data_IF_210081467013
#
_entry.id   IF_210081467013
#
_cell.length_a   1.000
_cell.length_b   1.000
_cell.length_c   1.000
_cell.angle_alpha   90.00
_cell.angle_beta   90.00
_cell.angle_gamma   90.00
#
_symmetry.space_group_name_H-M   'P 1'
#
loop_
_entity.id
_entity.type
_entity.pdbx_description
1 polymer ?
#
# COMPACT_ATOMS: atom_id res chain seq x y z
N UNK A 1 -52.00 -48.41 27.91
CA UNK A 1 -52.96 -47.40 28.70
C UNK A 1 -51.97 -46.59 29.45
N UNK A 2 -51.09 -45.09 29.21
CA UNK A 2 -52.01 -44.33 28.67
C UNK A 2 -50.41 -43.13 28.47
N UNK A 3 -50.90 -43.06 27.14
CA UNK A 3 -50.60 -41.09 26.44
C UNK A 3 -49.27 -40.66 26.81
N UNK A 4 -48.68 -40.45 25.71
CA UNK A 4 -47.86 -39.27 25.63
C UNK A 4 -48.10 -39.25 23.98
N UNK A 5 -48.42 -38.39 23.75
CA UNK A 5 -48.16 -37.11 23.02
C UNK A 5 -48.39 -35.41 23.51
N UNK A 6 -47.17 -34.68 23.66
CA UNK A 6 -47.30 -33.26 23.33
C UNK A 6 -45.78 -32.67 23.38
N UNK A 7 -45.03 -33.30 22.82
CA UNK A 7 -43.37 -32.83 22.82
C UNK A 7 -42.64 -31.99 21.47
N UNK A 8 -43.78 -32.33 20.53
CA UNK A 8 -43.05 -32.11 19.57
C UNK A 8 -44.11 -31.19 18.79
N UNK A 9 -45.16 -30.44 19.13
CA UNK A 9 -45.36 -29.47 19.05
C UNK A 9 -44.61 -27.99 19.34
N UNK A 10 -44.23 -28.07 20.04
CA UNK A 10 -43.52 -26.68 20.61
C UNK A 10 -42.26 -26.72 20.33
N UNK A 11 -41.97 -27.30 20.13
CA UNK A 11 -40.49 -27.45 19.53
C UNK A 11 -40.21 -27.09 17.46
N UNK A 12 -41.98 -26.86 16.71
CA UNK A 12 -41.84 -26.49 15.66
C UNK A 12 -42.38 -25.00 15.99
N UNK A 13 -43.01 -24.46 16.80
CA UNK A 13 -42.96 -23.14 16.95
C UNK A 13 -41.94 -22.44 17.11
N UNK A 14 -40.84 -22.70 17.86
CA UNK A 14 -39.72 -22.24 18.36
C UNK A 14 -38.98 -21.97 17.32
N UNK A 15 -38.70 -22.94 16.08
CA UNK A 15 -38.18 -22.56 15.13
C UNK A 15 -38.65 -21.89 14.60
N UNK A 16 -40.00 -21.78 13.81
CA UNK A 16 -40.62 -20.49 12.91
C UNK A 16 -40.30 -18.61 13.31
N UNK A 17 -40.22 -18.72 14.87
CA UNK A 17 -39.49 -17.53 15.62
C UNK A 17 -38.23 -16.96 15.43
N UNK A 18 -37.46 -17.86 14.57
CA UNK A 18 -36.03 -17.72 14.86
C UNK A 18 -35.13 -17.30 13.17
N UNK A 19 -36.23 -17.74 12.67
CA UNK A 19 -36.20 -16.92 10.88
C UNK A 19 -36.81 -15.61 11.11
N UNK A 20 -37.17 -15.00 12.08
CA UNK A 20 -38.23 -13.86 11.41
C UNK A 20 -37.45 -12.16 12.21
N UNK A 21 -36.50 -12.80 12.86
CA UNK A 21 -35.16 -11.81 13.13
C UNK A 21 -34.39 -10.97 12.30
N UNK A 22 -34.39 -11.42 11.32
CA UNK A 22 -32.93 -11.10 10.27
C UNK A 22 -33.01 -9.46 9.45
N UNK A 23 -34.41 -9.18 9.39
CA UNK A 23 -34.92 -8.01 8.84
C UNK A 23 -35.10 -6.62 9.67
N UNK A 24 -34.08 -6.38 10.38
CA UNK A 24 -33.50 -5.22 10.95
C UNK A 24 -33.48 -4.20 9.42
N UNK A 25 -34.14 -3.40 9.14
CA UNK A 25 -33.52 -2.52 7.94
C UNK A 25 -32.41 -1.85 8.52
N UNK A 26 -31.07 -1.74 8.38
CA UNK A 26 -29.75 -1.02 8.59
C UNK A 26 -29.90 0.50 8.30
N UNK A 27 -29.94 1.46 9.44
CA UNK A 27 -30.31 2.96 9.32
C UNK A 27 -29.88 3.40 7.88
N UNK A 28 -30.76 4.01 7.35
CA UNK A 28 -29.86 4.87 6.07
C UNK A 28 -28.34 4.93 6.03
N UNK A 29 -27.76 5.49 7.34
CA UNK A 29 -26.81 6.16 6.58
C UNK A 29 -25.81 4.94 7.14
N UNK A 30 -25.73 3.63 7.43
CA UNK A 30 -25.49 2.17 7.45
C UNK A 30 -25.06 2.10 6.19
N UNK A 31 -26.36 2.01 5.41
CA UNK A 31 -26.43 1.13 4.20
C UNK A 31 -25.65 2.51 3.10
N UNK A 32 -25.45 3.47 3.47
CA UNK A 32 -24.83 4.34 2.70
C UNK A 32 -23.10 4.47 2.99
N UNK A 33 -22.95 4.16 4.28
CA UNK A 33 -21.11 4.03 4.55
C UNK A 33 -20.83 2.64 4.05
N UNK A 34 -21.51 1.53 3.76
CA UNK A 34 -21.34 -0.14 3.28
C UNK A 34 -21.25 0.07 2.13
N UNK A 35 -21.76 1.36 1.04
CA UNK A 35 -21.88 1.22 -0.51
C UNK A 35 -20.33 1.29 -0.73
N UNK A 36 -20.04 0.89 -1.95
CA UNK A 36 -18.85 1.03 -2.80
C UNK A 36 -18.96 2.95 -3.17
N UNK A 37 -19.45 3.00 -3.61
CA UNK A 37 -19.33 4.62 -4.47
C UNK A 37 -18.90 5.47 -2.48
N UNK A 38 -19.30 5.41 -1.57
CA UNK A 38 -18.94 6.14 -0.40
C UNK A 38 -17.45 6.10 -0.39
N UNK A 39 -16.62 4.52 -0.38
CA UNK A 39 -15.54 4.78 0.09
C UNK A 39 -14.65 4.95 -0.84
N UNK A 40 -14.89 4.87 -2.59
CA UNK A 40 -14.47 6.03 -3.57
C UNK A 40 -14.59 7.49 -3.39
N UNK A 41 -15.50 7.43 -3.04
CA UNK A 41 -15.89 9.26 -2.72
C UNK A 41 -14.68 9.64 -1.46
N UNK A 42 -14.95 8.74 -0.58
CA UNK A 42 -13.78 9.38 0.22
C UNK A 42 -12.55 9.48 0.00
N UNK A 43 -12.34 8.17 -0.58
CA UNK A 43 -10.77 8.30 -1.33
C UNK A 43 -10.44 9.86 -1.78
N UNK A 44 -11.24 9.79 -3.09
CA UNK A 44 -11.36 11.02 -3.86
C UNK A 44 -11.20 12.26 -3.20
N UNK A 45 -12.00 12.50 -2.15
CA UNK A 45 -11.59 13.75 -1.32
C UNK A 45 -10.81 13.68 -0.39
N UNK A 46 -9.83 12.53 0.41
CA UNK A 46 -8.98 12.27 0.82
C UNK A 46 -7.79 12.69 0.07
N UNK A 47 -7.48 12.25 -1.41
CA UNK A 47 -6.74 12.28 -2.24
C UNK A 47 -6.56 13.84 -2.72
N UNK A 48 -7.57 14.22 -3.07
CA UNK A 48 -7.87 15.57 -3.20
C UNK A 48 -7.34 16.66 -2.38
N UNK A 49 -7.44 16.62 -1.31
CA UNK A 49 -6.92 17.38 0.12
C UNK A 49 -5.48 16.74 0.37
N UNK A 50 -5.08 15.87 0.32
CA UNK A 50 -3.90 15.15 1.03
C UNK A 50 -2.73 16.41 0.93
N UNK A 51 -2.40 16.97 -0.62
CA UNK A 51 -1.12 17.84 -0.88
C UNK A 51 -1.41 19.43 -0.02
N UNK A 52 -2.57 19.53 0.35
CA UNK A 52 -2.43 20.87 0.75
C UNK A 52 -2.59 20.60 2.48
N UNK A 53 -3.46 19.66 2.57
CA UNK A 53 -3.24 19.24 4.43
C UNK A 53 -1.62 19.28 4.44
N UNK A 54 -0.90 18.03 3.94
CA UNK A 54 0.41 17.67 4.29
C UNK A 54 1.52 18.79 3.90
N UNK A 55 1.46 19.39 3.12
CA UNK A 55 2.23 20.67 2.77
C UNK A 55 2.38 22.26 3.08
N UNK A 56 0.38 22.10 3.10
CA UNK A 56 0.24 23.99 3.55
C UNK A 56 -0.66 23.84 4.02
N UNK A 57 -1.42 23.10 4.96
CA UNK A 57 -2.18 23.52 6.14
C UNK A 57 -1.25 24.40 7.74
N UNK A 58 -1.24 25.22 7.85
CA UNK A 58 -0.37 26.08 8.71
C UNK A 58 0.19 25.42 10.04
N UNK A 59 -0.91 24.31 10.83
CA UNK A 59 -0.72 23.67 12.21
C UNK A 59 0.24 22.59 11.49
N UNK A 60 -0.40 22.01 10.42
CA UNK A 60 0.21 20.41 10.14
C UNK A 60 1.19 20.55 9.00
N UNK A 61 1.62 21.32 8.41
CA UNK A 61 3.18 21.64 7.73
C UNK A 61 4.57 21.99 8.33
N UNK A 62 3.74 23.25 9.86
CA UNK A 62 5.15 23.41 10.63
C UNK A 62 5.17 22.10 11.49
N UNK A 63 4.36 21.37 11.79
CA UNK A 63 5.13 19.74 12.56
C UNK A 63 5.73 18.95 11.56
N UNK A 64 4.66 18.74 10.72
CA UNK A 64 4.88 17.26 9.92
C UNK A 64 5.99 17.71 8.39
N UNK A 65 6.89 19.05 8.25
CA UNK A 65 7.19 19.34 7.00
C UNK A 65 6.84 18.57 5.66
N UNK A 66 5.99 18.28 5.89
CA UNK A 66 5.97 17.79 4.60
C UNK A 66 5.48 18.40 3.44
N UNK A 67 5.98 17.82 2.05
CA UNK A 67 6.16 18.56 1.00
C UNK A 67 5.14 17.92 -0.36
N UNK A 68 5.05 18.43 -1.68
CA UNK A 68 4.19 17.81 -2.42
C UNK A 68 4.64 16.29 -2.99
N UNK A 69 6.17 16.47 -3.23
CA UNK A 69 6.57 15.40 -4.23
C UNK A 69 6.64 13.76 -2.99
N UNK A 70 6.85 14.35 -1.62
CA UNK A 70 6.53 13.16 -0.87
C UNK A 70 5.40 12.76 -0.41
N UNK A 71 3.87 13.87 -0.95
CA UNK A 71 2.91 13.03 -1.17
C UNK A 71 2.22 11.96 -1.91
N UNK A 72 3.17 12.54 -3.40
CA UNK A 72 3.03 11.88 -4.38
C UNK A 72 3.39 10.61 -4.02
N UNK A 73 4.35 10.11 -3.89
CA UNK A 73 5.75 9.02 -3.47
C UNK A 73 4.72 8.38 -2.72
N UNK A 74 4.04 9.01 -1.39
CA UNK A 74 3.43 7.77 -0.28
C UNK A 74 2.28 7.10 -1.12
N UNK A 75 1.46 8.11 -2.32
CA UNK A 75 0.27 7.37 -3.14
C UNK A 75 1.06 6.02 -3.85
N UNK A 76 2.09 6.54 -4.50
CA UNK A 76 2.74 5.45 -5.50
C UNK A 76 3.04 3.71 -4.26
N UNK A 77 3.49 4.40 -3.38
CA UNK A 77 4.06 2.95 -2.09
C UNK A 77 2.61 2.58 -1.80
N UNK A 78 1.61 3.52 -1.42
CA UNK A 78 0.52 2.81 -0.89
C UNK A 78 -0.14 1.81 -2.08
N UNK A 79 -0.26 2.24 -3.01
CA UNK A 79 -0.57 1.42 -3.95
C UNK A 79 -0.03 -0.06 -4.13
N UNK A 80 1.39 -0.14 -4.46
CA UNK A 80 1.94 -1.24 -4.04
C UNK A 80 2.41 -2.17 -2.58
N UNK A 81 1.73 -1.13 -1.50
CA UNK A 81 1.67 -2.34 -0.58
C UNK A 81 0.33 -2.35 -0.13
N UNK A 82 -1.17 -1.76 -0.53
CA UNK A 82 -2.21 -2.48 -0.45
C UNK A 82 -2.24 -3.47 -1.75
N UNK A 83 -1.34 -3.52 -3.03
CA UNK A 83 -1.36 -4.83 -3.63
C UNK A 83 -0.54 -5.80 -3.27
N UNK A 84 0.16 -5.62 -2.23
CA UNK A 84 0.59 -6.45 -1.36
C UNK A 84 0.41 -7.15 -0.75
N UNK A 85 -0.72 -6.26 0.20
CA UNK A 85 -2.16 -6.10 1.61
C UNK A 85 -2.86 -7.59 0.70
N UNK A 86 -3.15 -7.27 -0.44
CA UNK A 86 -4.01 -8.21 -0.92
C UNK A 86 -3.63 -10.16 -1.10
N UNK A 87 -2.12 -10.23 -1.21
CA UNK A 87 -1.89 -10.90 -1.07
C UNK A 87 -1.94 -11.16 0.22
N UNK A 88 -0.63 -10.79 1.04
CA UNK A 88 -0.29 -11.45 2.43
C UNK A 88 -2.07 -11.22 3.27
N UNK A 89 -2.53 -10.24 3.33
CA UNK A 89 -3.66 -10.08 4.46
C UNK A 89 -5.11 -10.61 3.93
N UNK A 90 -4.88 -11.03 2.78
CA UNK A 90 -6.38 -12.11 2.45
C UNK A 90 -6.20 -13.86 1.86
N UNK A 91 -4.73 -13.76 1.87
CA UNK A 91 -4.71 -15.04 1.53
C UNK A 91 -3.69 -15.82 2.45
N UNK A 92 -2.83 -15.15 3.05
CA UNK A 92 -1.97 -15.82 4.22
C UNK A 92 -0.38 -16.20 3.27
N UNK A 93 -0.57 -15.27 1.98
CA UNK A 93 0.97 -15.35 1.17
C UNK A 93 2.04 -14.50 1.43
N UNK A 94 2.83 -14.60 1.82
CA UNK A 94 4.05 -13.83 2.01
C UNK A 94 4.50 -14.45 0.82
N UNK A 95 5.60 -13.24 0.26
CA UNK A 95 6.36 -13.17 -1.07
C UNK A 95 7.59 -12.22 -0.94
N UNK A 96 8.78 -12.68 -0.81
CA UNK A 96 9.78 -11.45 -0.93
C UNK A 96 10.34 -11.40 -2.33
N UNK A 97 9.48 -11.68 -3.61
CA UNK A 97 9.79 -11.36 -4.94
C UNK A 97 9.37 -10.35 -5.43
N UNK A 98 8.34 -8.99 -4.56
CA UNK A 98 7.24 -8.46 -5.14
C UNK A 98 8.20 -7.44 -6.01
N UNK A 99 9.47 -7.02 -5.67
CA UNK A 99 10.52 -6.87 -6.20
C UNK A 99 10.60 -6.52 -7.44
N UNK A 100 10.67 -7.74 -7.94
CA UNK A 100 10.55 -8.47 -9.83
C UNK A 100 9.35 -7.54 -10.10
N UNK A 101 8.15 -7.42 -9.58
CA UNK A 101 7.14 -7.00 -10.57
C UNK A 101 7.28 -5.44 -10.53
N UNK A 102 7.38 -4.46 -9.41
CA UNK A 102 7.88 -3.02 -9.29
C UNK A 102 8.74 -2.97 -10.24
N UNK A 103 9.74 -3.66 -10.21
CA UNK A 103 11.08 -3.44 -10.74
C UNK A 103 10.87 -3.39 -12.29
N UNK A 104 10.55 -5.03 -12.37
CA UNK A 104 9.76 -5.50 -13.88
C UNK A 104 9.32 -4.07 -14.61
N UNK A 105 8.03 -3.67 -13.99
CA UNK A 105 7.27 -2.87 -14.62
C UNK A 105 8.24 -1.64 -14.97
N UNK A 106 8.82 -0.99 -14.00
CA UNK A 106 9.49 0.82 -13.86
C UNK A 106 10.17 0.07 -15.03
N UNK A 107 11.03 -0.49 -15.08
CA UNK A 107 12.33 -0.83 -16.59
C UNK A 107 11.28 -0.56 -17.84
N UNK A 108 10.12 -1.66 -17.83
CA UNK A 108 9.20 -1.96 -19.25
C UNK A 108 8.54 -1.18 -19.54
N UNK A 109 8.18 0.04 -18.47
CA UNK A 109 7.64 1.26 -18.68
C UNK A 109 8.58 2.46 -18.93
N UNK A 110 9.69 2.42 -18.74
CA UNK A 110 11.02 3.07 -18.77
C UNK A 110 11.40 2.95 -20.81
N UNK A 111 11.56 1.98 -20.92
CA UNK A 111 12.36 1.31 -22.00
C UNK A 111 11.13 1.50 -22.68
N UNK A 112 9.63 1.70 -22.78
CA UNK A 112 8.12 2.00 -24.07
C UNK A 112 8.25 2.83 -23.99
N UNK A 113 8.77 3.86 -22.73
CA UNK A 113 9.10 5.45 -22.83
C UNK A 113 9.62 6.01 -23.86
N UNK A 114 10.51 5.41 -24.05
CA UNK A 114 11.87 6.02 -25.02
C UNK A 114 12.05 5.29 -26.20
N UNK A 115 11.67 3.93 -26.63
CA UNK A 115 11.42 3.39 -27.97
C UNK A 115 10.51 3.61 -28.58
N UNK A 116 8.73 3.46 -27.78
CA UNK A 116 7.39 2.93 -28.26
C UNK A 116 6.69 4.51 -27.90
N UNK A 117 6.48 5.22 -27.21
CA UNK A 117 5.39 5.85 -27.05
C UNK A 117 5.93 6.80 -25.37
N UNK A 118 6.20 7.86 -25.40
CA UNK A 118 6.43 8.86 -24.55
C UNK A 118 4.38 9.12 -23.62
N UNK A 119 3.65 8.65 -24.36
CA UNK A 119 2.33 9.41 -23.69
C UNK A 119 2.24 8.27 -22.43
N UNK A 120 2.14 9.02 -21.35
CA UNK A 120 2.39 8.70 -19.79
C UNK A 120 0.76 7.47 -19.58
N UNK A 121 -0.11 7.49 -20.28
CA UNK A 121 -0.99 6.61 -19.81
C UNK A 121 -0.69 5.27 -20.91
N UNK A 122 -0.08 4.99 -21.64
CA UNK A 122 0.69 3.72 -22.58
C UNK A 122 1.69 3.25 -21.69
N UNK A 123 2.36 4.25 -21.43
CA UNK A 123 3.74 3.81 -20.45
C UNK A 123 3.00 3.18 -19.09
N UNK A 124 2.29 3.38 -18.07
CA UNK A 124 1.60 3.00 -17.28
C UNK A 124 0.82 1.72 -17.76
N UNK A 125 0.48 1.28 -19.19
CA UNK A 125 0.09 -0.23 -19.41
C UNK A 125 0.84 -1.24 -19.62
N UNK A 126 2.11 -0.64 -20.24
CA UNK A 126 2.81 -1.52 -20.81
C UNK A 126 4.34 -2.11 -19.50
N UNK A 127 4.21 -1.13 -18.62
CA UNK A 127 4.74 -2.16 -17.66
C UNK A 127 3.74 -2.75 -16.72
N UNK A 128 2.72 -2.20 -15.94
CA UNK A 128 1.66 -3.12 -15.67
C UNK A 128 1.40 -4.30 -16.99
N UNK A 129 1.07 -4.41 -17.68
CA UNK A 129 0.80 -5.16 -18.74
C UNK A 129 2.29 -6.65 -18.42
N UNK A 130 3.52 -5.84 -18.39
CA UNK A 130 4.55 -6.41 -18.16
C UNK A 130 4.49 -7.54 -16.61
N UNK A 131 4.25 -6.41 -15.78
CA UNK A 131 4.16 -7.10 -14.37
C UNK A 131 3.51 -8.39 -14.29
N UNK A 132 1.86 -7.79 -14.69
CA UNK A 132 0.36 -9.11 -15.03
C UNK A 132 0.87 -10.47 -15.24
N UNK A 133 2.19 -10.26 -16.19
CA UNK A 133 2.59 -11.35 -17.54
C UNK A 133 3.49 -11.99 -16.26
N UNK A 134 4.79 -11.17 -15.90
CA UNK A 134 5.48 -12.08 -15.15
C UNK A 134 4.67 -12.39 -13.62
N UNK A 135 4.26 -11.84 -13.22
CA UNK A 135 3.55 -12.36 -12.04
C UNK A 135 2.38 -13.99 -12.47
N UNK A 136 1.71 -13.90 -13.48
CA UNK A 136 1.50 -15.09 -13.72
C UNK A 136 2.70 -16.13 -14.14
N UNK A 137 3.51 -15.96 -14.60
CA UNK A 137 4.65 -16.53 -14.83
C UNK A 137 4.99 -17.47 -13.65
N UNK A 138 5.76 -16.35 -13.08
CA UNK A 138 6.15 -16.73 -11.43
C UNK A 138 5.61 -17.38 -10.60
N UNK A 139 4.36 -16.68 -10.31
CA UNK A 139 3.38 -17.62 -9.68
C UNK A 139 2.99 -19.01 -10.17
N UNK A 140 2.87 -19.02 -11.42
CA UNK A 140 2.67 -20.70 -12.00
C UNK A 140 3.59 -21.06 -10.93
N UNK A 141 4.79 -21.18 -11.36
CA UNK A 141 6.34 -22.10 -10.77
C UNK A 141 6.16 -21.89 -9.71
N UNK A 142 5.73 -21.37 -8.93
CA UNK A 142 6.14 -20.67 -7.37
C UNK A 142 5.18 -21.50 -6.69
N UNK A 143 3.60 -21.42 -6.77
CA UNK A 143 2.33 -21.70 -5.97
C UNK A 143 2.50 -23.26 -5.81
N UNK A 144 3.46 -23.96 -6.69
CA UNK A 144 3.88 -25.66 -6.90
C UNK A 144 4.08 -25.73 -5.46
N UNK A 145 4.58 -25.20 -4.86
CA UNK A 145 5.13 -25.01 -3.22
C UNK A 145 4.89 -24.65 -2.42
N UNK A 146 3.86 -24.94 -1.13
CA UNK A 146 3.30 -23.76 -0.29
C UNK A 146 3.93 -23.40 0.94
N UNK A 147 3.96 -22.53 1.83
CA UNK A 147 4.70 -22.28 3.04
C UNK A 147 5.62 -21.36 2.58
N UNK A 148 6.46 -21.65 3.77
CA UNK A 148 8.07 -20.79 3.43
C UNK A 148 8.64 -20.95 2.33
N UNK A 149 8.41 -22.56 1.32
CA UNK A 149 9.22 -22.58 0.28
C UNK A 149 8.86 -21.47 -0.33
N UNK A 150 7.58 -21.09 -0.85
CA UNK A 150 7.39 -20.41 -1.93
C UNK A 150 7.85 -19.21 -1.17
N UNK A 151 7.79 -17.98 -0.34
CA UNK A 151 8.41 -17.14 -0.03
C UNK A 151 9.98 -17.17 -0.26
N UNK A 152 10.52 -18.22 -0.38
CA UNK A 152 12.04 -18.71 -0.63
C UNK A 152 12.33 -18.47 -2.09
N UNK A 153 11.29 -18.89 -2.92
CA UNK A 153 11.16 -19.50 -4.35
C UNK A 153 11.37 -17.84 -4.85
N UNK A 154 10.12 -17.25 -4.06
CA UNK A 154 9.63 -15.83 -5.07
C UNK A 154 10.83 -15.06 -4.74
N UNK A 155 11.60 -14.90 -3.61
CA UNK A 155 12.81 -14.72 -3.10
C UNK A 155 13.91 -14.58 -4.62
N UNK A 156 14.47 -15.82 -4.57
CA UNK A 156 14.93 -16.35 -5.69
C UNK A 156 14.73 -15.53 -7.28
N UNK A 157 13.50 -16.06 -7.35
CA UNK A 157 13.19 -15.01 -8.72
C UNK A 157 13.23 -13.64 -8.53
N UNK A 158 13.26 -12.50 -7.57
CA UNK A 158 13.42 -11.76 -7.50
C UNK A 158 14.78 -11.00 -7.77
N UNK A 159 16.01 -11.84 -6.65
CA UNK A 159 16.95 -11.73 -6.97
C UNK A 159 17.61 -12.13 -8.81
N UNK A 160 17.03 -13.44 -9.39
CA UNK A 160 17.21 -13.80 -10.64
C UNK A 160 17.01 -12.08 -11.80
N UNK A 161 15.91 -11.79 -11.19
CA UNK A 161 15.56 -10.55 -11.84
C UNK A 161 16.48 -8.95 -11.91
N UNK A 162 17.27 -9.39 -10.64
CA UNK A 162 18.08 -8.47 -10.60
C UNK A 162 19.33 -8.42 -10.96
N UNK A 163 19.68 -9.63 -10.96
CA UNK A 163 21.14 -10.32 -11.92
C UNK A 163 20.75 -10.26 -13.34
N UNK A 164 19.73 -10.67 -14.11
CA UNK A 164 19.60 -10.14 -15.18
C UNK A 164 19.58 -8.83 -15.77
N UNK A 165 18.83 -7.97 -15.64
CA UNK A 165 18.79 -6.59 -14.97
C UNK A 165 20.26 -5.88 -14.46
N UNK A 166 21.00 -6.53 -13.90
CA UNK A 166 22.76 -6.03 -13.87
C UNK A 166 23.13 -6.16 -15.01
N UNK A 167 23.40 -7.49 -15.60
CA UNK A 167 24.55 -8.03 -16.50
C UNK A 167 24.02 -8.87 -17.60
N UNK A 168 23.33 -9.35 -18.08
CA UNK A 168 23.01 -10.00 -19.13
C UNK A 168 22.12 -8.77 -19.88
N UNK A 169 20.95 -8.09 -19.65
CA UNK A 169 20.01 -7.41 -20.13
C UNK A 169 20.49 -5.74 -19.91
N UNK A 170 21.76 -5.52 -19.50
CA UNK A 170 22.64 -4.04 -19.29
C UNK A 170 22.63 -3.03 -20.30
N UNK A 171 22.57 -3.61 -21.58
CA UNK A 171 22.27 -3.10 -23.08
C UNK A 171 21.12 -1.92 -22.49
N UNK A 172 20.04 -2.64 -22.53
CA UNK A 172 18.43 -2.36 -22.47
C UNK A 172 18.41 -1.25 -20.84
N UNK A 173 18.89 -2.01 -19.75
CA UNK A 173 18.41 -1.52 -18.40
C UNK A 173 19.42 -0.41 -18.13
N UNK A 174 20.69 -0.02 -18.59
CA UNK A 174 21.82 0.34 -18.25
C UNK A 174 22.36 -0.04 -17.05
N UNK A 175 22.38 -1.24 -17.06
CA UNK A 175 23.32 -1.92 -15.94
C UNK A 175 23.78 -1.60 -14.49
N UNK A 176 24.04 -0.95 -13.77
CA UNK A 176 24.61 -0.31 -12.21
C UNK A 176 23.99 1.09 -12.84
N UNK A 177 24.37 1.98 -13.40
CA UNK A 177 23.55 3.20 -13.68
C UNK A 177 21.68 3.19 -13.62
N UNK A 178 21.15 2.15 -13.66
CA UNK A 178 20.01 2.35 -14.06
C UNK A 178 19.34 2.61 -14.95
N UNK A 179 18.26 2.97 -15.94
CA UNK A 179 17.78 3.37 -17.42
C UNK A 179 17.31 4.95 -16.94
N UNK A 180 18.28 5.62 -17.35
CA UNK A 180 18.28 7.49 -17.80
C UNK A 180 17.47 7.86 -18.68
N UNK A 181 16.86 6.92 -19.74
CA UNK A 181 15.88 7.15 -20.93
C UNK A 181 14.92 7.59 -20.87
N UNK A 182 14.43 7.35 -19.96
CA UNK A 182 12.94 7.87 -19.81
C UNK A 182 12.52 9.53 -20.27
N UNK A 183 11.41 9.03 -21.35
CA UNK A 183 10.81 10.25 -21.76
C UNK A 183 8.98 10.32 -21.70
N UNK A 184 8.97 11.46 -21.12
CA UNK A 184 7.27 11.75 -21.11
C UNK A 184 6.83 12.76 -21.91
N UNK A 185 5.95 12.72 -22.60
CA UNK A 185 5.13 13.26 -23.06
C UNK A 185 4.06 14.26 -22.39
N UNK A 186 3.33 14.33 -23.05
CA UNK A 186 2.07 15.54 -22.43
C UNK A 186 0.62 14.58 -21.77
N UNK A 187 0.43 14.60 -21.13
CA UNK A 187 -0.68 13.80 -20.51
C UNK A 187 -1.93 14.12 -21.50
N UNK A 188 -2.77 13.44 -22.48
CA UNK A 188 -3.74 13.47 -23.34
C UNK A 188 -3.12 14.12 -24.23
N UNK A 189 -1.79 14.72 -24.83
CA UNK A 189 -1.75 15.49 -25.78
C UNK A 189 -1.41 17.30 -25.22
N UNK A 190 -1.90 17.45 -23.85
CA UNK A 190 -2.59 18.74 -23.64
C UNK A 190 -1.95 19.31 -22.52
N UNK A 191 -1.68 18.57 -21.27
CA UNK A 191 -1.02 18.55 -20.40
C UNK A 191 0.36 18.84 -20.11
N UNK A 192 1.12 18.89 -19.71
CA UNK A 192 2.58 18.94 -18.96
C UNK A 192 2.53 18.58 -17.43
N UNK A 193 3.13 17.29 -17.20
CA UNK A 193 3.33 16.87 -15.88
C UNK A 193 3.81 17.64 -14.54
N UNK A 194 4.69 18.48 -15.57
CA UNK A 194 5.58 19.45 -14.07
C UNK A 194 5.22 20.58 -14.14
N UNK A 195 3.80 21.05 -14.62
CA UNK A 195 2.96 22.13 -14.61
C UNK A 195 1.95 22.21 -13.69
N UNK A 196 2.01 23.07 -12.34
CA UNK A 196 0.58 23.34 -11.42
C UNK A 196 -0.57 23.44 -12.18
N UNK A 197 -1.65 22.66 -11.71
CA UNK A 197 -3.08 22.52 -12.22
C UNK A 197 -3.29 23.82 -12.69
N UNK A 198 -4.12 24.42 -13.60
CA UNK A 198 -4.48 25.98 -13.57
C UNK A 198 -5.72 26.10 -12.39
N UNK A 199 -5.50 27.31 -11.90
CA UNK A 199 -6.53 27.92 -10.80
C UNK A 199 -6.54 26.86 -9.60
N UNK A 200 -6.03 25.30 -9.47
CA UNK A 200 -6.68 24.45 -8.50
C UNK A 200 -4.67 23.81 -7.81
N UNK A 201 -3.85 24.53 -8.56
CA UNK A 201 -2.73 23.94 -8.39
C UNK A 201 -2.12 24.20 -6.76
N UNK A 202 -2.70 25.20 -5.92
CA UNK A 202 -2.70 25.46 -4.89
C UNK A 202 -3.32 24.47 -3.87
N UNK A 203 -4.35 23.74 -4.29
CA UNK A 203 -4.77 22.01 -3.75
C UNK A 203 -4.23 21.17 -4.06
N UNK A 204 -4.34 20.72 -5.06
CA UNK A 204 -3.85 19.88 -6.03
C UNK A 204 -2.40 19.56 -6.30
N UNK A 205 -1.59 20.86 -6.59
CA UNK A 205 -0.40 21.08 -7.33
C UNK A 205 -0.03 20.38 -8.38
N UNK A 206 0.78 19.84 -8.95
CA UNK A 206 1.32 19.24 -10.38
C UNK A 206 0.05 18.15 -11.08
N UNK A 207 0.03 18.05 -12.50
CA UNK A 207 -0.55 17.22 -13.34
C UNK A 207 0.16 15.75 -13.23
N UNK A 208 1.30 15.72 -12.76
CA UNK A 208 2.10 14.63 -12.06
C UNK A 208 0.90 13.99 -10.55
N UNK A 209 1.38 14.91 -9.60
CA UNK A 209 0.23 14.46 -8.87
C UNK A 209 -1.71 14.11 -9.21
N UNK A 210 -2.18 14.65 -9.83
CA UNK A 210 -3.24 14.59 -10.29
C UNK A 210 -3.36 13.25 -11.09
N UNK A 211 -2.65 12.59 -11.67
CA UNK A 211 -2.05 11.71 -12.90
C UNK A 211 -2.50 10.47 -11.30
N UNK A 212 -1.16 10.66 -10.43
CA UNK A 212 -0.90 9.24 -9.33
C UNK A 212 -2.23 9.37 -8.92
N UNK A 213 -3.08 10.41 -8.50
CA UNK A 213 -4.13 10.15 -7.32
C UNK A 213 -5.40 9.52 -8.36
N UNK A 214 -5.46 9.50 -9.28
CA UNK A 214 -6.36 9.32 -10.43
C UNK A 214 -6.02 7.91 -10.70
N UNK A 215 -4.85 7.10 -11.14
CA UNK A 215 -4.95 6.18 -10.71
C UNK A 215 -4.83 5.24 -8.73
N UNK A 216 -3.94 6.05 -7.96
CA UNK A 216 -4.76 5.15 -6.36
C UNK A 216 -5.96 5.52 -6.56
N UNK A 217 -6.90 5.80 -6.99
CA UNK A 217 -8.45 6.11 -6.67
C UNK A 217 -8.97 4.72 -7.82
N UNK A 218 -8.29 4.61 -8.92
CA UNK A 218 -8.91 3.66 -9.51
C UNK A 218 -8.64 2.51 -8.80
N UNK A 219 -7.47 2.11 -8.11
CA UNK A 219 -6.36 1.25 -7.60
C UNK A 219 -7.48 0.66 -6.43
N UNK A 220 -8.02 2.20 -5.60
CA UNK A 220 -8.85 1.45 -4.13
C UNK A 220 -9.95 1.04 -4.50
N UNK A 221 -10.74 1.46 -5.51
CA UNK A 221 -12.08 1.08 -6.19
C UNK A 221 -12.13 -0.13 -6.88
N UNK A 222 -10.52 -0.63 -7.40
CA UNK A 222 -10.40 -2.07 -7.88
C UNK A 222 -10.23 -2.90 -6.33
N UNK A 223 -9.36 -2.61 -5.49
CA UNK A 223 -9.04 -3.56 -4.88
C UNK A 223 -10.35 -3.40 -3.62
N UNK A 224 -11.53 -2.42 -3.06
CA UNK A 224 -12.51 -2.62 -2.48
C UNK A 224 -13.50 -3.61 -3.39
N UNK A 225 -13.59 -3.36 -4.80
CA UNK A 225 -14.80 -4.56 -5.58
C UNK A 225 -14.02 -5.90 -5.34
N UNK A 226 -13.00 -6.12 -5.51
CA UNK A 226 -12.49 -7.19 -5.54
C UNK A 226 -12.46 -8.01 -4.00
N UNK A 227 -12.21 -7.16 -2.84
CA UNK A 227 -12.83 -7.79 -1.93
C UNK A 227 -14.14 -8.21 -1.10
N UNK A 228 -14.84 -7.13 -1.88
CA UNK A 228 -16.24 -7.42 -1.70
C UNK A 228 -17.24 -8.52 -2.85
N UNK A 229 -15.92 -9.10 -3.52
CA UNK A 229 -17.03 -10.07 -4.73
C UNK A 229 -16.84 -11.03 -4.03
N UNK A 230 -17.63 -12.32 -4.80
CA UNK A 230 -17.18 -13.76 -4.32
C UNK A 230 -15.98 -14.34 -4.25
N UNK A 231 -15.08 -13.95 -4.90
CA UNK A 231 -13.34 -13.93 -5.08
C UNK A 231 -12.62 -13.40 -3.59
N UNK A 232 -13.09 -12.04 -2.95
CA UNK A 232 -12.43 -11.90 -2.09
C UNK A 232 -12.80 -12.37 -0.49
N UNK A 233 -14.13 -13.62 -0.61
CA UNK A 233 -14.87 -14.13 0.28
C UNK A 233 -13.70 -15.79 0.45
N UNK A 234 -13.84 -16.43 -1.07
CA UNK A 234 -12.60 -17.79 -1.02
C UNK A 234 -11.38 -17.12 -0.37
N UNK A 235 -10.62 -15.92 -1.21
CA UNK A 235 -9.51 -15.68 -0.38
C UNK A 235 -9.29 -15.28 1.07
N UNK A 236 -10.74 -14.93 1.73
CA UNK A 236 -10.31 -15.10 2.98
C UNK A 236 -10.23 -16.38 3.86
N UNK A 237 -11.35 -17.64 2.92
CA UNK A 237 -11.50 -19.06 3.39
C UNK A 237 -9.98 -19.29 3.18
N UNK A 238 -9.71 -19.24 2.69
CA UNK A 238 -8.02 -19.80 1.98
C UNK A 238 -6.83 -19.43 2.95
N UNK A 239 -7.29 -18.24 3.33
CA UNK A 239 -6.03 -17.18 4.58
C UNK A 239 -6.75 -18.10 5.89
N UNK A 240 -7.78 -19.19 5.70
CA UNK A 240 -8.04 -19.50 7.60
C UNK A 240 -7.99 -20.78 7.38
N UNK A 241 -7.88 -20.98 6.46
CA UNK A 241 -7.55 -22.77 6.59
C UNK A 241 -8.07 -23.28 4.58
N UNK A 242 -6.54 -23.66 4.23
CA UNK A 242 -6.19 -24.23 2.69
C UNK A 242 -7.10 -25.47 2.50
N UNK A 243 -6.73 -26.70 3.66
CA UNK A 243 -7.78 -27.52 3.13
C UNK A 243 -8.64 -27.45 3.57
N UNK A 244 -9.53 -27.18 4.36
CA UNK A 244 -11.35 -26.71 4.77
C UNK A 244 -11.54 -26.46 3.08
N UNK A 245 -10.95 -25.30 2.79
CA UNK A 245 -11.48 -24.53 1.39
C UNK A 245 -11.32 -25.79 0.13
N UNK A 246 -10.09 -26.87 0.07
CA UNK A 246 -10.60 -27.38 -0.75
C UNK A 246 -11.19 -29.13 -0.52
N UNK A 247 -11.82 -29.01 0.71
CA UNK A 247 -13.09 -30.58 0.80
C UNK A 247 -14.00 -29.47 0.79
N UNK A 248 -14.16 -28.47 0.22
CA UNK A 248 -15.82 -27.40 -0.34
C UNK A 248 -15.83 -27.28 -1.53
N UNK A 249 -14.54 -28.08 -2.40
CA UNK A 249 -14.22 -28.74 -3.79
C UNK A 249 -14.15 -26.94 -4.86
N UNK A 250 -12.97 -25.95 -3.69
CA UNK A 250 -12.51 -24.93 -4.27
C UNK A 250 -11.43 -25.47 -4.77
N UNK A 251 -10.74 -25.02 -6.00
CA UNK A 251 -9.39 -24.83 -6.23
C UNK A 251 -8.54 -24.00 -5.59
N UNK A 252 -8.18 -24.23 -4.80
CA UNK A 252 -7.07 -23.26 -3.58
C UNK A 252 -6.16 -23.06 -4.85
N UNK A 253 -5.19 -23.81 -5.59
CA UNK A 253 -4.09 -23.11 -6.26
C UNK A 253 -4.72 -22.09 -7.36
N UNK A 254 -5.52 -22.79 -8.51
CA UNK A 254 -6.05 -21.45 -9.05
C UNK A 254 -6.46 -19.70 -8.14
N UNK A 255 -6.87 -19.99 -7.23
CA UNK A 255 -7.17 -18.71 -6.50
C UNK A 255 -6.20 -18.09 -5.79
N UNK A 256 -4.98 -19.18 -5.42
CA UNK A 256 -3.61 -18.58 -5.12
C UNK A 256 -2.98 -17.51 -6.71
N UNK A 257 -3.11 -18.41 -7.59
CA UNK A 257 -2.07 -17.46 -8.66
C UNK A 257 -3.73 -16.10 -9.09
N UNK A 258 -4.11 -16.38 -8.86
CA UNK A 258 -5.09 -14.96 -9.36
C UNK A 258 -4.70 -13.75 -8.55
N UNK A 259 -4.49 -14.23 -6.91
CA UNK A 259 -4.32 -13.53 -6.00
C UNK A 259 -2.66 -12.92 -6.22
N UNK A 260 -2.30 -13.65 -6.38
CA UNK A 260 -0.39 -13.24 -6.77
C UNK A 260 -0.41 -12.49 -8.26
N UNK A 261 -1.25 -12.83 -9.14
CA UNK A 261 -1.57 -11.85 -10.52
C UNK A 261 -1.84 -10.89 -10.50
N UNK A 262 -3.33 -10.91 -9.53
CA UNK A 262 -3.55 -8.97 -8.76
C UNK A 262 -2.71 -8.04 -8.03
N UNK A 263 -1.91 -8.94 -7.23
CA UNK A 263 -0.84 -8.04 -6.41
C UNK A 263 0.12 -8.30 -7.08
N UNK A 264 0.56 -8.73 -7.58
CA UNK A 264 1.73 -8.36 -8.86
C UNK A 264 1.43 -7.12 -10.39
N UNK A 265 0.22 -6.74 -10.78
CA UNK A 265 -0.39 -5.92 -11.35
C UNK A 265 -0.77 -4.76 -10.74
N UNK A 266 -0.76 -4.71 -9.40
CA UNK A 266 -0.76 -3.58 -8.39
C UNK A 266 0.22 -3.05 -8.33
N UNK A 267 1.53 -3.69 -8.29
CA UNK A 267 3.19 -3.51 -8.30
C UNK A 267 3.58 -3.06 -9.43
N UNK A 268 3.00 -3.60 -10.37
CA UNK A 268 3.33 -2.79 -11.86
C UNK A 268 2.74 -1.75 -12.20
N UNK A 269 1.61 -1.27 -11.61
CA UNK A 269 1.16 -0.09 -11.75
C UNK A 269 1.92 0.93 -10.87
N UNK A 270 2.08 0.40 -9.73
CA UNK A 270 3.13 1.23 -8.95
C UNK A 270 4.68 1.84 -9.27
N UNK A 271 5.13 0.82 -10.15
CA UNK A 271 6.42 0.54 -10.60
C UNK A 271 6.56 1.17 -11.66
N UNK A 272 5.20 1.55 -12.58
CA UNK A 272 5.16 2.15 -14.07
C UNK A 272 5.15 3.61 -13.55
N UNK A 273 4.09 4.30 -12.13
CA UNK A 273 4.17 5.18 -11.88
C UNK A 273 5.20 6.08 -11.09
N UNK A 274 6.35 4.89 -10.76
CA UNK A 274 7.37 5.35 -9.98
C UNK A 274 8.30 6.11 -11.51
N UNK A 275 8.09 5.05 -12.17
CA UNK A 275 9.30 5.73 -13.55
C UNK A 275 8.83 7.05 -13.73
N UNK A 276 7.55 7.33 -14.14
CA UNK A 276 6.76 8.51 -14.55
C UNK A 276 7.04 9.59 -13.28
N UNK A 277 7.05 9.19 -12.16
CA UNK A 277 7.35 10.29 -11.05
C UNK A 277 8.89 10.84 -10.78
N UNK A 278 9.92 9.71 -10.54
CA UNK A 278 11.67 9.94 -10.69
C UNK A 278 12.30 10.03 -12.37
N UNK A 279 11.11 9.70 -13.41
CA UNK A 279 12.03 10.32 -14.71
C UNK A 279 13.42 9.36 -15.09
N UNK A 280 13.40 8.29 -14.28
CA UNK A 280 14.60 7.52 -14.12
C UNK A 280 14.43 6.25 -13.12
N UNK A 281 14.95 4.89 -13.30
CA UNK A 281 14.78 3.77 -13.09
C UNK A 281 16.07 3.14 -12.53
N UNK A 282 16.31 3.49 -11.09
CA UNK A 282 17.38 2.45 -10.43
C UNK A 282 17.65 1.57 -10.67
N UNK A 283 18.87 0.43 -10.52
CA UNK A 283 18.55 -0.77 -10.77
C UNK A 283 18.55 -1.36 -9.28
N UNK A 284 18.28 -0.91 -7.73
CA UNK A 284 17.93 -0.62 -6.48
C UNK A 284 16.34 -1.13 -6.59
N UNK A 285 15.43 -0.45 -7.79
CA UNK A 285 13.83 -0.91 -7.60
C UNK A 285 13.97 -2.51 -7.65
N UNK A 286 14.98 -3.34 -7.85
CA UNK A 286 15.10 -4.90 -7.63
C UNK A 286 15.21 -5.25 -6.40
N UNK A 287 15.88 -4.79 -6.28
CA UNK A 287 16.12 -5.08 -4.26
C UNK A 287 15.51 -5.89 -3.25
N UNK A 288 16.06 -7.08 -3.03
CA UNK A 288 14.96 -7.59 -2.08
C UNK A 288 14.24 -6.52 -0.93
N UNK A 289 15.18 -5.90 -0.83
CA UNK A 289 14.53 -4.79 0.22
C UNK A 289 13.48 -3.98 0.14
N UNK A 290 13.56 -3.36 -1.00
CA UNK A 290 12.23 -3.02 -1.69
C UNK A 290 10.71 -4.22 -1.28
N UNK A 291 11.24 -5.46 -1.39
CA UNK A 291 10.14 -6.44 -0.88
C UNK A 291 9.81 -6.31 0.17
N UNK A 292 10.69 -6.19 1.44
CA UNK A 292 11.27 -5.79 2.48
C UNK A 292 10.11 -5.03 2.90
N UNK A 293 10.49 -3.70 2.36
CA UNK A 293 9.92 -2.38 3.03
C UNK A 293 8.45 -2.43 2.62
N UNK A 294 8.30 -3.06 1.52
CA UNK A 294 6.22 -3.03 1.21
C UNK A 294 5.70 -4.33 2.59
N UNK A 295 6.31 -5.19 2.69
CA UNK A 295 5.78 -6.16 4.01
C UNK A 295 5.77 -4.89 5.48
N UNK A 296 6.96 -4.05 5.65
CA UNK A 296 7.32 -3.98 7.09
C UNK A 296 5.53 -2.22 6.40
N UNK A 297 5.51 -1.84 5.81
CA UNK A 297 4.84 -0.66 5.33
C UNK A 297 2.72 -1.52 5.41
N UNK A 298 2.94 -2.64 5.22
CA UNK A 298 1.42 -3.58 5.05
C UNK A 298 1.58 -4.21 6.25
N UNK A 299 2.45 -4.55 6.92
CA UNK A 299 2.41 -4.50 8.54
C UNK A 299 1.83 -3.82 9.68
N UNK A 300 2.52 -2.41 9.39
CA UNK A 300 2.58 -1.51 9.94
C UNK A 300 1.30 -0.51 10.04
N UNK A 301 0.67 -0.65 9.03
CA UNK A 301 -0.62 -0.12 8.46
C UNK A 301 -1.84 -0.69 9.39
N UNK A 302 -1.65 -2.31 9.20
CA UNK A 302 -2.44 -3.05 9.38
C UNK A 302 -2.86 -4.52 8.10
N UNK A 303 -2.38 -5.61 8.53
CA UNK A 303 -2.73 -6.36 7.28
C UNK A 303 -4.01 -7.16 7.59
N UNK A 304 -4.97 -6.35 6.07
CA UNK A 304 -6.07 -7.11 5.72
C UNK A 304 -6.82 -6.20 6.14
N UNK A 305 -6.86 -4.49 5.87
CA UNK A 305 -7.34 -3.95 6.20
C UNK A 305 -6.94 -3.30 4.60
N UNK A 306 -7.92 -2.56 4.27
CA UNK A 306 -8.02 -1.60 2.71
C UNK A 306 -7.27 -0.59 2.29
N UNK A 307 -7.37 0.38 3.64
CA UNK A 307 -6.58 1.70 3.83
C UNK A 307 -5.03 1.58 4.71
N UNK A 308 -5.59 0.20 5.56
CA UNK A 308 -4.05 0.78 6.45
C UNK A 308 -2.83 0.36 5.78
N UNK A 309 -2.87 -0.04 4.29
CA UNK A 309 -0.71 -0.47 3.73
C UNK A 309 -0.91 0.96 3.36
N UNK A 310 -1.84 1.99 3.15
CA UNK A 310 -1.75 3.07 2.55
C UNK A 310 -1.25 3.70 3.71
N UNK A 311 -1.97 3.85 4.96
CA UNK A 311 -1.51 4.68 6.12
C UNK A 311 0.30 4.22 6.39
N UNK A 312 0.27 3.19 6.53
CA UNK A 312 1.89 2.33 6.37
C UNK A 312 2.91 2.77 5.52
N UNK A 313 2.51 2.98 4.48
CA UNK A 313 3.52 3.63 3.59
C UNK A 313 3.73 5.18 3.83
N UNK A 314 2.67 5.15 4.75
CA UNK A 314 2.66 7.12 4.71
C UNK A 314 3.80 7.31 5.65
N UNK A 315 3.52 6.69 7.16
CA UNK A 315 4.12 6.45 8.41
C UNK A 315 5.76 5.96 7.58
N UNK A 316 5.68 5.04 7.17
CA UNK A 316 7.03 4.49 6.69
C UNK A 316 8.04 5.61 6.27
N UNK A 317 7.74 6.11 4.76
CA UNK A 317 8.30 7.39 4.23
C UNK A 317 8.10 8.39 4.73
N UNK A 318 7.63 9.03 5.71
CA UNK A 318 7.33 10.44 6.58
C UNK A 318 8.58 9.82 7.48
N UNK A 319 8.66 8.68 8.50
CA UNK A 319 9.90 8.57 9.24
C UNK A 319 11.42 8.62 8.48
N UNK A 320 11.53 7.87 7.34
CA UNK A 320 12.27 7.66 6.45
C UNK A 320 13.22 9.33 6.25
N UNK A 321 12.48 9.99 5.13
CA UNK A 321 12.67 11.02 5.07
C UNK A 321 12.91 12.24 5.85
N UNK A 322 12.17 12.15 7.67
CA UNK A 322 12.63 13.33 8.35
C UNK A 322 13.80 12.71 8.99
N UNK A 323 14.01 11.50 9.45
CA UNK A 323 14.77 10.72 10.51
C UNK A 323 15.75 11.04 9.38
N UNK A 324 16.07 10.63 7.86
CA UNK A 324 17.26 10.86 7.11
C UNK A 324 17.93 12.18 6.95
N UNK A 325 16.93 13.28 7.17
CA UNK A 325 17.31 14.50 6.94
C UNK A 325 17.82 15.60 8.60
N UNK A 326 17.64 14.45 9.55
CA UNK A 326 18.58 15.07 10.88
C UNK A 326 19.62 14.64 10.99
N UNK A 327 20.67 15.85 10.39
CA UNK A 327 22.09 15.42 10.81
C UNK A 327 22.29 15.43 12.43
N UNK A 328 21.89 16.26 12.68
CA UNK A 328 22.80 16.67 14.36
C UNK A 328 21.50 16.51 15.00
N UNK A 329 20.98 15.73 16.26
CA UNK A 329 20.43 15.91 17.57
C UNK A 329 20.83 17.04 18.48
N UNK A 330 20.35 17.95 18.48
CA UNK A 330 20.76 19.23 19.45
C UNK A 330 19.60 19.21 20.79
N UNK A 331 19.92 19.28 21.40
CA UNK A 331 19.37 20.11 22.70
C UNK A 331 19.39 21.07 22.51
N UNK A 332 18.43 22.54 22.63
CA UNK A 332 18.29 23.43 22.95
C UNK A 332 18.22 23.99 24.10
N UNK A 333 19.78 23.95 25.02
CA UNK A 333 19.67 24.50 26.24
C UNK A 333 18.79 26.17 26.35
N UNK A 334 17.93 26.42 26.85
CA UNK A 334 17.32 27.55 27.18
C UNK A 334 17.51 27.64 28.75
N UNK A 335 18.52 28.20 29.03
CA UNK A 335 19.28 28.41 30.15
C UNK A 335 19.29 30.32 30.39
N UNK A 336 18.80 30.95 31.47
CA UNK A 336 18.98 32.21 31.42
C UNK A 336 20.46 32.54 31.22
N UNK A 337 21.18 33.12 30.61
CA UNK A 337 21.98 33.57 29.23
C UNK A 337 22.76 34.54 30.29
N UNK A 338 22.90 34.48 31.85
CA UNK A 338 23.57 35.38 32.04
C UNK A 338 24.41 35.03 32.73
N UNK A 339 24.55 33.45 33.16
CA UNK A 339 25.76 33.06 34.03
C UNK A 339 26.64 31.74 33.18
N UNK A 340 26.87 31.71 32.55
CA UNK A 340 27.05 30.35 31.67
C UNK A 340 27.56 30.75 30.06
N UNK A 341 28.79 31.70 30.24
CA UNK A 341 29.33 32.15 28.86
C UNK A 341 30.61 31.23 28.48
N UNK A 342 30.28 30.11 29.11
CA UNK A 342 31.62 29.05 28.50
C UNK A 342 30.82 28.01 27.81
N UNK A 343 29.58 28.20 27.25
CA UNK A 343 28.78 27.07 26.03
C UNK A 343 28.30 27.68 25.05
N UNK A 344 28.45 28.26 24.20
CA UNK A 344 28.06 29.09 22.92
C UNK A 344 27.77 27.78 22.12
N UNK A 345 27.95 26.62 21.89
CA UNK A 345 27.59 25.52 21.38
C UNK A 345 26.24 24.23 21.72
N UNK A 346 25.44 24.47 20.72
CA UNK A 346 24.46 23.94 21.23
C UNK A 346 24.74 22.30 21.51
N UNK A 347 24.49 21.50 22.85
CA UNK A 347 25.07 20.02 22.76
C UNK A 347 24.67 19.33 22.11
N UNK A 348 25.67 18.91 20.96
CA UNK A 348 25.65 17.56 20.31
C UNK A 348 25.47 16.61 20.96
N UNK A 349 23.70 15.97 21.69
CA UNK A 349 24.07 14.66 21.47
C UNK A 349 24.52 13.56 20.92
N UNK A 350 24.00 13.30 19.78
CA UNK A 350 24.31 12.60 18.85
C UNK A 350 24.89 13.26 17.20
N UNK A 351 26.17 13.21 16.87
CA UNK A 351 26.51 13.22 15.37
C UNK A 351 26.60 12.40 14.22
N UNK A 352 25.59 12.36 12.98
CA UNK A 352 25.16 11.53 11.85
C UNK A 352 24.10 10.53 12.59
N UNK A 353 23.38 11.19 12.95
CA UNK A 353 21.92 10.69 13.85
C UNK A 353 21.10 10.06 12.37
N UNK A 354 20.90 10.59 11.30
CA UNK A 354 20.33 10.34 10.14
C UNK A 354 21.17 9.30 9.38
N UNK A 355 22.28 9.01 9.54
CA UNK A 355 22.88 7.41 9.36
C UNK A 355 21.91 6.36 9.80
N UNK A 356 21.76 6.07 10.96
CA UNK A 356 21.15 5.55 11.78
C UNK A 356 19.45 5.26 11.53
N UNK A 357 18.80 6.01 10.56
CA UNK A 357 17.56 6.25 10.26
C UNK A 357 17.13 4.53 9.90
N UNK A 358 17.69 3.52 9.61
CA UNK A 358 17.18 1.99 9.25
C UNK A 358 16.43 1.54 10.86
N UNK A 359 17.91 1.84 11.85
CA UNK A 359 17.47 1.39 13.17
C UNK A 359 16.96 1.98 13.88
N UNK A 360 15.97 3.16 13.57
CA UNK A 360 14.78 3.97 14.01
C UNK A 360 13.72 3.54 13.52
N UNK A 361 13.53 3.43 11.76
CA UNK A 361 12.92 2.77 11.80
C UNK A 361 12.29 1.27 12.23
N UNK A 362 13.27 0.26 12.07
CA UNK A 362 13.08 -0.80 12.70
C UNK A 362 12.62 -0.36 14.15
N UNK A 363 12.69 0.24 14.82
CA UNK A 363 12.63 -0.21 16.55
C UNK A 363 11.27 0.90 16.28
N UNK A 364 10.84 1.53 15.55
CA UNK A 364 9.68 2.06 15.22
C UNK A 364 8.25 0.75 15.05
N UNK A 365 8.62 0.21 14.02
CA UNK A 365 8.16 -1.04 13.50
C UNK A 365 8.08 -1.97 14.94
N UNK A 366 8.95 -2.20 15.57
CA UNK A 366 8.76 -3.26 16.54
C UNK A 366 8.05 -2.81 17.20
N UNK A 367 7.85 -1.35 18.19
CA UNK A 367 6.99 -0.77 19.02
C UNK A 367 6.07 -1.09 18.24
N UNK A 368 5.47 -0.21 16.84
CA UNK A 368 4.38 -0.66 16.64
C UNK A 368 3.85 -2.20 16.74
N UNK A 369 4.41 -2.87 16.49
CA UNK A 369 3.88 -4.04 15.99
C UNK A 369 3.32 -4.85 17.68
N UNK A 370 4.25 -4.39 18.45
CA UNK A 370 4.18 -4.83 19.56
C UNK A 370 3.13 -3.84 20.53
N UNK A 371 2.90 -2.82 20.47
CA UNK A 371 1.80 -2.00 20.93
C UNK A 371 0.76 -2.08 20.38
N UNK A 372 0.73 -2.42 18.94
CA UNK A 372 -0.73 -2.76 18.23
C UNK A 372 -0.93 -3.52 17.03
N UNK A 373 -1.12 -4.71 17.54
CA UNK A 373 -1.37 -6.25 16.84
C UNK A 373 -2.29 -6.21 15.42
N UNK A 374 -3.05 -5.25 15.41
CA UNK A 374 -3.89 -4.73 14.20
C UNK A 374 -3.39 -3.57 13.24
N UNK A 375 -2.07 -3.11 13.92
CA UNK A 375 -1.74 -1.91 12.82
C UNK A 375 -2.07 -0.45 13.35
N UNK A 376 -1.72 0.51 12.40
CA UNK A 376 -2.14 1.50 12.50
C UNK A 376 -4.07 1.75 12.49
N UNK A 377 -4.15 0.99 11.24
CA UNK A 377 -5.62 1.31 11.44
C UNK A 377 -6.41 0.58 12.46
N UNK A 378 -6.05 -0.50 12.89
CA UNK A 378 -6.84 -0.95 14.15
C UNK A 378 -7.17 0.41 15.50
N UNK A 379 -5.83 0.80 15.32
CA UNK A 379 -6.13 2.13 16.66
C UNK A 379 -7.43 2.95 15.91
N UNK A 380 -6.82 3.46 14.54
CA UNK A 380 -8.67 4.53 14.15
C UNK A 380 -9.61 3.81 14.38
N UNK A 381 -9.53 2.50 14.03
CA UNK A 381 -11.12 1.74 14.10
C UNK A 381 -11.53 0.96 15.82
N UNK A 382 -10.70 1.62 16.46
CA UNK A 382 -10.79 1.32 18.26
C UNK A 382 -11.28 2.48 18.74
N UNK A 383 -10.35 4.13 18.50
CA UNK A 383 -10.80 5.26 18.76
C UNK A 383 -11.91 5.72 18.03
N UNK A 384 -12.30 5.46 16.62
CA UNK A 384 -13.58 5.55 16.34
C UNK A 384 -14.74 4.93 17.04
N UNK A 385 -14.67 3.98 17.01
CA UNK A 385 -15.77 2.56 18.17
C UNK A 385 -15.95 3.58 19.37
N UNK A 386 -14.64 3.90 20.45
CA UNK A 386 -14.89 4.67 21.82
C UNK A 386 -15.10 5.96 21.69
N UNK A 387 -15.08 6.71 20.34
CA UNK A 387 -16.14 7.80 20.33
C UNK A 387 -17.82 8.00 19.90
N UNK A 388 -17.72 6.82 19.36
CA UNK A 388 -19.04 6.42 19.18
C UNK A 388 -20.00 6.19 20.24
N UNK A 389 -19.36 5.31 21.59
CA UNK A 389 -20.10 5.07 22.80
C UNK A 389 -19.83 6.17 23.65
N UNK A 390 -19.08 6.97 23.80
CA UNK A 390 -19.14 8.24 24.15
C UNK A 390 -20.00 9.61 23.93
N UNK A 391 -20.80 9.29 22.25
CA UNK A 391 -21.79 9.77 21.39
C UNK A 391 -22.84 9.55 21.50
N UNK A 392 -23.70 8.48 21.76
CA UNK A 392 -24.83 7.55 21.78
C UNK A 392 -25.72 7.48 23.21
N UNK A 393 -24.66 8.15 24.24
CA UNK A 393 -25.21 8.41 25.72
C UNK A 393 -26.19 9.77 25.82
N UNK A 394 -26.88 9.84 24.86
CA UNK A 394 -28.48 10.10 24.96
C UNK A 394 -29.80 10.24 24.50
#
# INVERSE_FOLDING_TARGET
>A
MSDEPTETADAAEDAGTVVERTDRELPSWERVTESEWFVVGVTTVAVALFPWLFARAPVVSGVLRGYQDLATLILIWGIFAMGFNLLLGYTGLLSFGHAAFWGGAAYAAGVFSAQVSSSPILVILAGTTFAALSAWVLGFVSLRRGGIYFAILTLAFGQMAYYMALSPLAWITGGENGFTGVQLGKLLGVFHLRYPVPGLGWLVGTWKYVLVGAVAILCVAAANRILHSPYGMVFRAIRENDQRAEFVGLNVWRYKLMAFVISGTFAGVAGSLFTIYSAYVPLSSFYWTTSGEVVIMSVLGGVGSLFGPILGAGVYLYVENIVSGVQKLTVPFTGPSEYLTLVEEPIVLLDGFGAYWHLILGLVFVAVVVLFPRGIWGLLEDAGSALRRLGGGR
#
